data_IF_539620168508
#
_entry.id   IF_539620168508
#
_cell.length_a   1.000
_cell.length_b   1.000
_cell.length_c   1.000
_cell.angle_alpha   90.00
_cell.angle_beta   90.00
_cell.angle_gamma   90.00
#
_symmetry.space_group_name_H-M   'P 1'
#
loop_
_entity.id
_entity.type
_entity.pdbx_description
1 polymer ?
#
# COMPACT_ATOMS: atom_id res chain seq x y z
N UNK A 1 27.63 -25.95 53.03
CA UNK A 1 26.39 -26.96 52.08
C UNK A 1 25.49 -25.75 51.21
N UNK A 2 25.00 -26.66 50.02
CA UNK A 2 24.67 -26.18 49.16
C UNK A 2 23.25 -25.79 49.25
N UNK A 3 22.91 -24.78 48.50
CA UNK A 3 21.53 -24.20 48.67
C UNK A 3 21.54 -23.24 46.81
N UNK A 4 21.28 -24.35 45.61
CA UNK A 4 20.60 -24.25 44.55
C UNK A 4 19.31 -23.55 44.70
N UNK A 5 19.23 -22.18 44.09
CA UNK A 5 18.03 -21.70 43.92
C UNK A 5 17.95 -21.65 42.70
N UNK A 6 17.30 -22.33 41.64
CA UNK A 6 16.81 -22.83 40.27
C UNK A 6 15.77 -21.28 39.88
N UNK A 7 16.07 -20.21 39.52
CA UNK A 7 14.91 -19.51 39.40
C UNK A 7 14.52 -19.42 37.76
N UNK A 8 13.65 -20.90 37.47
CA UNK A 8 13.12 -21.14 36.37
C UNK A 8 12.57 -20.00 35.54
N UNK A 9 12.98 -18.96 35.21
CA UNK A 9 12.29 -17.87 33.98
C UNK A 9 11.26 -18.85 33.22
N UNK A 10 10.39 -19.00 33.38
CA UNK A 10 9.19 -19.54 32.48
C UNK A 10 8.90 -18.03 31.72
N UNK A 11 9.58 -18.62 30.65
CA UNK A 11 9.28 -17.59 29.31
C UNK A 11 8.22 -17.54 28.91
N UNK A 12 6.94 -16.94 28.93
CA UNK A 12 5.57 -17.39 28.53
C UNK A 12 5.74 -16.88 27.37
N UNK A 13 5.96 -17.59 26.34
CA UNK A 13 5.86 -17.51 24.42
C UNK A 13 5.01 -17.37 24.42
N UNK A 14 4.03 -16.36 24.51
CA UNK A 14 2.43 -15.34 23.80
C UNK A 14 3.12 -15.75 22.46
N UNK A 15 2.59 -16.82 21.65
CA UNK A 15 2.39 -17.11 20.57
C UNK A 15 1.04 -16.00 20.11
N UNK A 16 1.73 -14.76 20.60
CA UNK A 16 0.48 -13.85 19.61
C UNK A 16 0.83 -13.75 18.63
N UNK A 17 -0.22 -14.29 17.72
CA UNK A 17 -0.13 -13.52 16.25
C UNK A 17 0.47 -12.51 15.76
N UNK A 18 0.94 -11.94 14.80
CA UNK A 18 1.61 -11.00 13.94
C UNK A 18 0.02 -10.44 13.23
N UNK A 19 -0.14 -9.21 14.49
CA UNK A 19 -1.03 -8.55 14.46
C UNK A 19 -0.20 -7.70 13.12
N UNK A 20 -0.79 -7.78 12.09
CA UNK A 20 -0.71 -6.59 10.85
C UNK A 20 -0.64 -5.32 11.49
N UNK A 21 0.43 -4.98 12.05
CA UNK A 21 0.59 -3.70 11.98
C UNK A 21 -0.09 -2.86 11.07
N UNK A 22 -1.11 -2.03 11.00
CA UNK A 22 -1.33 -1.22 9.73
C UNK A 22 -0.33 -0.57 9.11
N UNK A 23 -0.13 -0.74 7.88
CA UNK A 23 1.18 0.36 7.12
C UNK A 23 1.46 2.03 7.72
N UNK A 24 2.15 2.54 8.36
CA UNK A 24 2.41 3.64 8.63
C UNK A 24 1.99 4.96 7.41
N UNK A 25 1.61 5.82 7.56
CA UNK A 25 1.68 6.87 6.18
C UNK A 25 3.36 7.01 6.12
N UNK A 26 3.66 7.04 4.70
CA UNK A 26 5.21 7.51 4.33
C UNK A 26 4.79 8.57 4.49
N UNK A 27 6.06 9.54 5.16
CA UNK A 27 6.94 10.64 5.20
C UNK A 27 6.99 11.22 3.37
N UNK A 28 6.50 11.94 2.81
CA UNK A 28 6.76 12.63 2.34
C UNK A 28 7.18 13.94 1.82
N UNK A 29 7.67 14.51 1.11
CA UNK A 29 8.14 15.76 1.42
C UNK A 29 7.42 17.04 1.41
N UNK A 30 7.48 18.33 1.71
CA UNK A 30 6.71 19.24 2.37
C UNK A 30 5.65 19.45 0.64
N UNK A 31 6.26 19.95 -0.31
CA UNK A 31 5.59 20.19 -1.35
C UNK A 31 3.99 19.32 -1.80
N UNK A 32 4.39 18.18 -1.40
CA UNK A 32 3.78 16.91 -1.37
C UNK A 32 2.68 16.29 -0.47
N UNK A 33 2.85 16.98 0.76
CA UNK A 33 2.28 16.49 1.75
C UNK A 33 0.88 16.82 1.77
N UNK A 34 0.24 17.67 1.69
CA UNK A 34 -1.68 18.14 1.73
C UNK A 34 -1.79 16.84 1.18
N UNK A 35 -1.70 17.00 -0.30
CA UNK A 35 -2.19 15.68 -1.50
C UNK A 35 -1.77 14.33 -1.08
N UNK A 36 -0.94 14.11 -0.65
CA UNK A 36 -0.72 13.27 0.12
C UNK A 36 -1.13 12.33 1.41
N UNK A 37 -1.18 13.13 2.48
CA UNK A 37 -2.31 13.03 3.34
C UNK A 37 -4.02 13.10 3.09
N UNK A 38 -4.11 13.69 1.76
CA UNK A 38 -5.90 13.93 1.43
C UNK A 38 -5.82 12.11 0.62
N UNK A 39 -4.88 11.80 0.24
CA UNK A 39 -4.80 10.38 -0.56
C UNK A 39 -4.79 9.64 0.39
N UNK A 40 -3.74 9.84 1.64
CA UNK A 40 -3.71 8.81 2.50
C UNK A 40 -5.05 8.57 3.42
N UNK A 41 -5.84 9.51 3.44
CA UNK A 41 -7.12 9.32 4.43
C UNK A 41 -8.00 8.59 3.28
N UNK A 42 -8.07 9.04 2.11
CA UNK A 42 -9.18 8.13 1.01
C UNK A 42 -8.66 6.80 0.80
N UNK A 43 -7.46 6.43 1.25
CA UNK A 43 -6.85 5.04 1.15
C UNK A 43 -7.51 4.21 2.31
N UNK A 44 -7.03 4.81 3.31
CA UNK A 44 -7.80 4.44 4.45
C UNK A 44 -9.08 4.45 4.58
N UNK A 45 -10.44 5.21 4.38
CA UNK A 45 -11.87 4.70 3.92
C UNK A 45 -11.71 3.48 2.86
N UNK A 46 -10.82 3.06 2.35
CA UNK A 46 -10.84 2.07 1.47
C UNK A 46 -11.71 3.09 0.15
N UNK A 47 -11.69 4.03 -0.27
CA UNK A 47 -11.68 4.68 -1.44
C UNK A 47 -10.49 5.05 -2.45
N UNK A 48 -10.36 5.17 -3.55
CA UNK A 48 -9.37 5.02 -4.71
C UNK A 48 -8.91 7.04 -4.49
N UNK A 49 -8.12 7.26 -4.27
CA UNK A 49 -7.17 8.46 -4.13
C UNK A 49 -7.04 9.17 -5.91
N UNK A 50 -7.87 8.55 -6.52
CA UNK A 50 -7.25 8.95 -8.23
C UNK A 50 -6.63 10.78 -8.37
N UNK A 51 -7.78 11.91 -7.86
CA UNK A 51 -7.91 12.89 -8.06
C UNK A 51 -6.25 13.10 -6.68
N UNK A 52 -6.49 13.23 -5.61
CA UNK A 52 -5.15 13.29 -4.77
C UNK A 52 -3.96 12.97 -5.45
N UNK A 53 -4.20 11.47 -5.56
CA UNK A 53 -2.14 11.42 -6.16
C UNK A 53 -2.49 11.77 -7.60
N UNK A 54 -2.98 12.08 -8.61
CA UNK A 54 -2.76 12.71 -10.00
C UNK A 54 -2.02 14.21 -9.64
N UNK A 55 -3.14 14.78 -8.36
CA UNK A 55 -2.06 16.25 -7.79
C UNK A 55 -1.03 16.27 -7.61
N UNK A 56 0.21 15.14 -6.81
CA UNK A 56 0.98 14.47 -6.07
C UNK A 56 1.85 14.18 -7.65
N UNK A 57 1.22 13.57 -8.80
CA UNK A 57 2.01 13.16 -9.78
C UNK A 57 2.50 14.28 -10.46
N UNK A 58 1.53 15.29 -10.76
CA UNK A 58 1.62 16.73 -11.28
C UNK A 58 2.59 17.55 -10.98
N UNK A 59 3.12 17.73 -9.81
CA UNK A 59 3.45 18.30 -8.52
C UNK A 59 5.23 17.81 -8.75
N UNK A 60 5.33 16.72 -9.03
CA UNK A 60 6.30 15.54 -9.00
C UNK A 60 6.67 15.93 -10.24
N UNK A 61 6.29 15.40 -11.38
CA UNK A 61 6.79 15.46 -12.79
C UNK A 61 7.30 17.08 -13.00
N UNK A 62 6.85 17.92 -12.83
CA UNK A 62 7.35 19.20 -13.16
C UNK A 62 8.99 19.23 -11.89
N UNK A 63 8.99 18.82 -10.53
CA UNK A 63 10.17 19.04 -10.23
C UNK A 63 11.15 18.26 -10.35
N UNK A 64 10.99 16.74 -11.45
CA UNK A 64 11.90 15.92 -11.95
C UNK A 64 12.00 16.71 -13.48
N UNK A 65 11.36 17.58 -14.16
CA UNK A 65 11.43 17.93 -15.38
C UNK A 65 12.92 19.33 -14.59
N UNK A 66 12.67 20.23 -13.57
CA UNK A 66 13.25 21.08 -13.27
C UNK A 66 14.85 20.91 -12.33
N UNK A 67 14.94 19.39 -12.45
CA UNK A 67 16.54 18.65 -11.24
C UNK A 67 16.06 19.59 -10.21
N UNK A 68 14.97 20.05 -9.66
CA UNK A 68 14.72 20.61 -8.20
C UNK A 68 15.02 19.75 -6.84
N UNK A 69 14.66 18.58 -6.89
CA UNK A 69 14.00 17.61 -6.05
C UNK A 69 13.96 16.16 -6.86
N UNK A 70 14.81 15.87 -7.67
CA UNK A 70 13.78 14.43 -8.30
C UNK A 70 14.12 13.26 -7.39
N UNK A 71 14.84 13.22 -6.37
CA UNK A 71 14.84 12.08 -5.39
C UNK A 71 13.04 12.48 -4.74
N UNK A 72 13.16 13.63 -3.63
CA UNK A 72 11.50 13.64 -3.50
C UNK A 72 10.53 13.75 -4.06
N UNK A 73 10.77 13.65 -5.71
CA UNK A 73 9.52 13.54 -6.81
C UNK A 73 9.84 12.35 -6.78
N UNK A 74 10.54 11.54 -6.66
CA UNK A 74 10.36 9.87 -7.60
C UNK A 74 10.00 9.13 -6.11
N UNK A 75 9.93 9.45 -4.25
CA UNK A 75 9.15 8.96 -3.51
C UNK A 75 7.94 9.15 -3.15
N UNK A 76 7.58 10.80 -3.54
CA UNK A 76 6.05 11.10 -3.49
C UNK A 76 5.17 10.29 -4.74
N UNK A 77 5.81 9.67 -5.69
CA UNK A 77 5.53 8.78 -6.74
C UNK A 77 5.24 8.16 -6.37
N UNK A 78 5.90 7.39 -5.96
CA UNK A 78 6.46 5.60 -5.41
C UNK A 78 5.16 5.62 -3.78
N UNK A 79 4.97 7.04 -3.41
CA UNK A 79 3.94 7.08 -1.91
C UNK A 79 2.18 6.50 -2.87
N UNK A 80 1.94 7.08 -3.90
CA UNK A 80 1.19 7.15 -4.69
C UNK A 80 1.02 6.23 -5.57
N UNK A 81 1.16 5.63 -5.60
CA UNK A 81 1.83 4.33 -7.02
C UNK A 81 1.56 3.05 -5.30
N UNK A 82 2.59 2.84 -5.03
CA UNK A 82 2.49 1.60 -4.04
C UNK A 82 1.84 1.60 -2.88
N UNK A 83 2.72 2.72 -2.31
CA UNK A 83 2.01 3.00 -0.58
C UNK A 83 0.73 3.12 -0.47
N UNK A 84 -0.07 3.86 -1.37
CA UNK A 84 -1.68 3.80 -1.33
C UNK A 84 -2.20 2.83 -1.60
N UNK A 85 -1.45 1.95 -2.84
CA UNK A 85 -2.48 0.64 -3.23
C UNK A 85 -2.28 -0.17 -2.16
N UNK A 86 -1.25 -0.43 -1.56
CA UNK A 86 -0.92 -1.46 -0.56
C UNK A 86 -1.87 -1.12 0.65
N UNK A 87 -2.23 0.19 1.19
CA UNK A 87 -3.33 0.90 1.70
C UNK A 87 -4.94 0.79 1.72
N UNK A 88 -5.36 0.54 0.58
CA UNK A 88 -6.37 0.29 0.28
C UNK A 88 -7.02 -0.83 0.19
N UNK A 89 -5.59 -1.73 0.27
CA UNK A 89 -5.65 -3.23 0.06
C UNK A 89 -6.23 -3.89 1.00
N UNK A 90 -5.53 -3.34 2.35
CA UNK A 90 -6.30 -3.16 3.72
C UNK A 90 -7.50 -2.61 3.71
N UNK A 91 -7.61 -1.65 3.74
CA UNK A 91 -8.93 -1.08 4.32
C UNK A 91 -10.05 -1.90 3.26
N UNK A 92 -10.43 -1.63 2.10
CA UNK A 92 -11.03 -2.43 1.24
C UNK A 92 -11.42 -3.92 1.86
N UNK A 93 -10.63 -4.87 2.30
CA UNK A 93 -11.12 -5.77 2.43
C UNK A 93 -11.67 -5.81 4.28
N UNK A 94 -11.56 -4.86 5.33
CA UNK A 94 -12.43 -4.80 6.36
C UNK A 94 -13.64 -3.95 6.04
N UNK A 95 -13.71 -3.48 5.02
CA UNK A 95 -15.24 -2.86 4.63
C UNK A 95 -16.07 -3.77 4.14
N UNK A 96 -17.40 -3.37 4.20
CA UNK A 96 -18.98 -4.03 3.69
C UNK A 96 -18.97 -5.99 3.57
N UNK A 97 -17.85 -6.21 4.53
CA UNK A 97 -17.76 -7.72 4.68
C UNK A 97 -17.17 -8.33 3.69
N UNK A 98 -16.40 -7.82 2.83
CA UNK A 98 -15.27 -7.89 1.38
C UNK A 98 -14.11 -9.17 1.67
N UNK A 99 -14.00 -9.08 2.88
CA UNK A 99 -12.85 -10.50 3.29
C UNK A 99 -13.97 -11.74 3.54
N UNK A 100 -15.30 -11.74 3.53
CA UNK A 100 -15.98 -12.82 3.41
C UNK A 100 -16.03 -14.34 2.16
N UNK A 101 -15.57 -15.01 2.45
CA UNK A 101 -15.64 -16.24 1.45
C UNK A 101 -16.70 -16.81 0.80
N UNK A 102 -16.77 -16.65 -0.20
CA UNK A 102 -17.82 -16.67 -1.06
C UNK A 102 -17.75 -18.23 -1.77
N UNK A 103 -18.62 -18.82 -2.36
CA UNK A 103 -18.76 -20.77 -2.77
C UNK A 103 -17.57 -20.82 -4.33
N UNK A 104 -16.91 -19.74 -4.83
CA UNK A 104 -15.52 -20.11 -5.23
C UNK A 104 -14.12 -20.18 -4.56
N UNK A 105 -14.82 -20.16 -3.08
CA UNK A 105 -13.26 -20.34 -1.87
C UNK A 105 -12.15 -18.63 -1.90
N UNK A 106 -12.98 -18.01 -2.93
CA UNK A 106 -12.45 -16.12 -2.55
C UNK A 106 -12.80 -15.37 -1.96
N UNK A 107 -11.91 -14.51 -1.45
CA UNK A 107 -12.97 -13.11 -0.67
C UNK A 107 -14.23 -12.92 -1.60
N UNK A 108 -15.25 -12.02 -1.60
CA UNK A 108 -16.56 -11.90 -2.40
C UNK A 108 -16.08 -10.66 -3.08
N UNK A 109 -15.51 -9.60 -1.91
CA UNK A 109 -15.05 -8.23 -2.41
C UNK A 109 -13.34 -8.51 -3.55
N UNK A 110 -13.40 -9.53 -4.01
CA UNK A 110 -12.04 -10.10 -5.05
C UNK A 110 -12.32 -9.12 -6.49
N UNK A 111 -13.35 -9.38 -7.06
CA UNK A 111 -13.82 -8.29 -8.27
C UNK A 111 -13.68 -7.13 -8.47
N UNK A 112 -14.43 -6.33 -6.91
CA UNK A 112 -14.12 -4.89 -7.11
C UNK A 112 -13.05 -4.11 -6.96
N UNK A 113 -12.19 -5.31 -5.76
CA UNK A 113 -10.87 -5.36 -5.27
C UNK A 113 -10.16 -5.08 -7.13
N UNK A 114 -9.72 -6.04 -7.97
CA UNK A 114 -9.05 -6.05 -8.82
C UNK A 114 -9.51 -4.54 -9.90
N UNK A 115 -10.46 -4.85 -9.69
CA UNK A 115 -11.24 -3.55 -10.68
C UNK A 115 -10.15 -2.30 -10.26
N UNK A 116 -11.03 -1.86 -9.23
CA UNK A 116 -10.10 -0.78 -8.63
C UNK A 116 -8.38 -0.16 -8.32
N UNK A 117 -7.83 -1.46 -7.93
CA UNK A 117 -6.49 -1.48 -7.91
C UNK A 117 -5.71 -1.63 -9.16
N UNK A 118 -6.74 -1.96 -10.18
CA UNK A 118 -6.40 -1.71 -11.69
C UNK A 118 -6.50 -0.17 -12.20
N UNK A 119 -7.56 -0.04 -11.49
CA UNK A 119 -8.04 1.62 -12.21
C UNK A 119 -6.99 2.78 -11.64
N UNK A 120 -6.77 2.78 -10.26
CA UNK A 120 -5.81 3.27 -9.41
C UNK A 120 -4.35 3.25 -10.37
N UNK A 121 -3.45 1.62 -10.09
CA UNK A 121 -2.26 1.57 -11.13
C UNK A 121 -2.33 1.96 -12.59
N UNK A 122 -3.17 1.60 -13.06
CA UNK A 122 -3.41 2.05 -14.77
C UNK A 122 -3.96 3.71 -14.41
N UNK A 123 -4.27 4.60 -13.75
CA UNK A 123 -4.16 5.85 -14.06
C UNK A 123 -2.85 6.85 -13.74
N UNK A 124 -1.49 5.94 -13.37
CA UNK A 124 -0.04 6.16 -13.02
C UNK A 124 0.41 5.92 -13.97
N UNK A 125 0.38 4.85 -14.66
CA UNK A 125 1.49 3.72 -15.26
C UNK A 125 2.30 4.47 -16.38
N UNK A 126 1.31 5.54 -17.01
CA UNK A 126 2.17 6.40 -18.21
C UNK A 126 2.95 7.32 -17.82
N UNK A 127 3.02 7.71 -16.55
CA UNK A 127 4.36 8.52 -15.72
C UNK A 127 5.14 7.77 -14.64
N UNK A 128 4.90 6.47 -14.99
CA UNK A 128 6.54 5.65 -14.19
C UNK A 128 7.31 5.88 -14.22
N UNK A 129 7.67 6.14 -16.45
CA UNK A 129 9.79 6.16 -16.93
C UNK A 129 10.02 7.47 -16.27
N UNK A 130 8.83 8.52 -15.91
CA UNK A 130 9.39 9.73 -15.79
C UNK A 130 10.41 9.91 -14.66
N UNK A 131 9.97 8.86 -13.59
CA UNK A 131 10.51 8.62 -12.55
C UNK A 131 11.63 7.70 -12.15
N UNK A 132 11.89 6.94 -13.57
CA UNK A 132 13.18 6.02 -13.61
C UNK A 132 12.88 4.78 -12.83
N UNK A 133 11.23 4.50 -12.29
CA UNK A 133 10.86 3.18 -12.44
C UNK A 133 10.23 2.16 -13.78
N UNK A 134 10.01 1.18 -13.34
CA UNK A 134 9.44 0.73 -14.09
C UNK A 134 8.19 -0.16 -13.58
N UNK A 135 7.06 -0.11 -14.49
CA UNK A 135 5.50 -0.44 -14.08
C UNK A 135 5.37 -2.16 -13.44
N UNK A 136 6.30 -3.01 -14.14
CA UNK A 136 6.53 -3.83 -13.63
C UNK A 136 7.19 -4.21 -12.06
N UNK A 137 8.02 -3.29 -11.57
CA UNK A 137 9.03 -3.13 -10.58
C UNK A 137 7.80 -2.74 -9.15
N UNK A 138 7.39 -1.78 -9.86
CA UNK A 138 6.12 -1.33 -8.84
C UNK A 138 5.02 -2.08 -8.67
N UNK A 139 4.31 -2.67 -9.66
CA UNK A 139 3.41 -4.11 -9.79
C UNK A 139 3.86 -4.98 -8.99
N UNK A 140 4.78 -5.79 -8.51
CA UNK A 140 5.60 -6.67 -8.37
C UNK A 140 5.80 -5.77 -6.52
N UNK A 141 5.87 -4.56 -6.42
CA UNK A 141 6.15 -4.28 -5.05
C UNK A 141 5.04 -4.58 -4.48
N UNK A 142 3.50 -3.83 -5.16
CA UNK A 142 2.36 -3.78 -4.98
C UNK A 142 2.16 -5.53 -4.06
N UNK A 143 2.44 -6.25 -4.92
CA UNK A 143 1.86 -7.75 -4.83
C UNK A 143 2.67 -8.36 -3.78
N UNK A 144 3.87 -7.91 -3.94
CA UNK A 144 4.74 -8.65 -2.34
C UNK A 144 4.38 -7.68 -0.96
N UNK A 145 3.57 -6.47 -0.89
CA UNK A 145 3.20 -6.03 0.40
C UNK A 145 2.06 -5.83 0.58
N UNK A 146 0.92 -6.22 -0.29
CA UNK A 146 -0.62 -6.57 0.20
C UNK A 146 -0.64 -7.65 1.13
N UNK A 147 -1.53 -7.45 1.70
CA UNK A 147 -2.66 -8.65 3.12
C UNK A 147 -2.59 -9.97 2.16
N UNK A 148 -2.54 -11.01 3.35
CA UNK A 148 -3.16 -12.06 2.83
C UNK A 148 -4.50 -12.38 1.84
N UNK A 149 -5.45 -11.45 2.80
CA UNK A 149 -6.69 -11.50 1.97
C UNK A 149 -6.64 -10.57 0.68
N UNK A 150 -5.79 -9.97 0.60
CA UNK A 150 -6.07 -9.36 -0.74
C UNK A 150 -5.08 -10.02 -2.08
N UNK A 151 -3.92 -10.79 -1.53
CA UNK A 151 -3.30 -11.73 -1.96
C UNK A 151 -4.28 -13.04 -2.25
N UNK A 152 -5.16 -13.29 -1.94
CA UNK A 152 -6.05 -14.83 -1.99
C UNK A 152 -6.95 -14.52 -2.90
N UNK A 153 -7.27 -12.92 -3.47
CA UNK A 153 -7.50 -12.73 -4.88
C UNK A 153 -6.75 -12.83 -6.23
N UNK A 154 -5.60 -12.93 -6.02
CA UNK A 154 -4.89 -13.45 -7.62
C UNK A 154 -4.62 -12.51 -8.40
N UNK A 155 -4.66 -11.22 -8.19
CA UNK A 155 -4.91 -9.97 -8.96
C UNK A 155 -4.06 -9.67 -9.85
N UNK A 156 -4.28 -9.53 -11.28
CA UNK A 156 -2.66 -9.24 -12.04
C UNK A 156 -2.98 -7.82 -12.45
N UNK A 157 -2.35 -7.18 -12.10
CA UNK A 157 -1.31 -5.46 -12.21
C UNK A 157 -1.65 -5.43 -13.74
N UNK A 158 -1.89 -5.05 -14.91
CA UNK A 158 -1.69 -4.41 -16.12
C UNK A 158 -0.63 -3.88 -16.10
N UNK A 159 0.56 -4.23 -17.26
CA UNK A 159 1.64 -3.30 -17.79
C UNK A 159 0.94 -2.46 -18.56
#
# INVERSE_FOLDING_TARGET
MKARLLSACILSLALGGLAQAGQAMPNVAQPYQKSFNAAWIKVTEGELPVYECTHVIGVAAKNVEQSTTAEAARQAFKACYVDSAVRYSDAFFKLHQNDKIGDDGKPIGCNMYDRYLNGHVGSMVSQVPKFGFTAEGLNEEILQRINEVAASCQVRLGT
#
